data_IF_837877167005
#
_entry.id   IF_837877167005
#
_cell.length_a   1.000
_cell.length_b   1.000
_cell.length_c   1.000
_cell.angle_alpha   90.00
_cell.angle_beta   90.00
_cell.angle_gamma   90.00
#
_symmetry.space_group_name_H-M   'P 1'
#
loop_
_entity.id
_entity.type
_entity.pdbx_description
1 polymer ?
#
# COMPACT_ATOMS: atom_id res chain seq x y z
N UNK A 1 47.98 8.83 78.02
CA UNK A 1 48.74 8.61 77.65
C UNK A 1 49.86 9.60 76.70
N UNK A 2 50.62 10.86 76.53
CA UNK A 2 50.87 11.36 75.82
C UNK A 2 50.41 12.14 74.66
N UNK A 3 49.46 13.40 74.86
CA UNK A 3 50.54 14.79 74.37
C UNK A 3 51.37 14.95 73.58
N UNK A 4 50.45 15.88 72.90
CA UNK A 4 51.87 16.98 71.89
C UNK A 4 50.65 17.76 70.90
N UNK A 5 50.07 18.97 70.96
CA UNK A 5 50.54 20.39 71.08
C UNK A 5 51.67 20.53 70.04
N UNK A 6 52.01 21.75 69.12
CA UNK A 6 52.18 23.23 69.73
C UNK A 6 51.69 23.69 67.70
N UNK A 7 50.91 24.47 67.61
CA UNK A 7 51.04 26.74 67.45
C UNK A 7 51.80 26.80 66.53
N UNK A 8 51.07 28.25 65.62
CA UNK A 8 51.08 28.45 64.93
C UNK A 8 50.45 29.89 64.40
N UNK A 9 49.89 30.77 65.74
CA UNK A 9 49.96 32.27 65.78
C UNK A 9 49.42 33.01 64.86
N UNK A 10 48.28 34.01 65.64
CA UNK A 10 47.80 35.77 65.09
C UNK A 10 48.20 36.42 65.84
N UNK A 11 47.79 37.54 65.03
CA UNK A 11 47.81 39.10 65.37
C UNK A 11 49.05 39.41 65.00
N UNK A 12 49.00 40.83 63.88
CA UNK A 12 47.89 42.35 63.71
C UNK A 12 47.91 42.85 63.39
N UNK A 13 46.78 43.36 62.60
CA UNK A 13 46.62 44.92 63.04
C UNK A 13 46.74 45.94 61.98
N UNK A 14 45.88 46.87 61.69
CA UNK A 14 45.78 48.21 61.93
C UNK A 14 45.91 48.74 59.91
N UNK A 15 45.37 49.85 59.31
CA UNK A 15 44.35 51.18 59.74
C UNK A 15 43.78 50.99 58.40
N UNK A 16 42.56 51.76 58.16
CA UNK A 16 41.85 53.18 58.87
C UNK A 16 40.83 53.53 57.64
N UNK A 17 40.00 54.26 57.96
CA UNK A 17 38.92 55.52 57.37
C UNK A 17 38.34 54.65 56.09
N UNK A 18 36.57 54.91 56.71
CA UNK A 18 35.97 55.58 55.64
C UNK A 18 36.25 56.31 55.26
N UNK A 19 35.42 56.38 53.88
CA UNK A 19 33.94 57.21 53.41
C UNK A 19 34.14 56.74 51.50
N UNK A 20 32.74 57.01 51.63
CA UNK A 20 31.95 57.67 49.98
C UNK A 20 32.60 56.40 48.61
N UNK A 21 30.62 56.22 49.04
CA UNK A 21 30.05 56.39 47.53
C UNK A 21 30.08 56.02 46.18
N UNK A 22 29.82 54.91 46.17
CA UNK A 22 29.11 55.11 44.37
C UNK A 22 28.24 53.76 44.12
N UNK A 23 26.49 53.73 44.28
CA UNK A 23 25.85 52.70 43.46
C UNK A 23 26.85 51.83 42.09
N UNK A 24 26.92 50.39 42.12
CA UNK A 24 26.85 49.65 41.24
C UNK A 24 25.51 48.82 41.06
N UNK A 25 24.68 49.09 40.75
CA UNK A 25 23.68 47.24 40.32
C UNK A 25 24.08 46.53 39.05
N UNK A 26 25.22 45.73 39.59
CA UNK A 26 25.25 44.57 38.29
C UNK A 26 23.98 43.69 38.06
N UNK A 27 23.67 44.18 37.31
CA UNK A 27 22.66 43.45 36.50
C UNK A 27 23.53 42.08 35.82
N UNK A 28 23.01 40.80 36.24
CA UNK A 28 23.80 40.29 35.84
C UNK A 28 22.87 39.25 34.61
N UNK A 29 23.22 40.28 33.65
CA UNK A 29 22.52 39.62 31.95
C UNK A 29 22.51 38.03 31.91
N UNK A 30 21.16 37.06 32.03
CA UNK A 30 21.27 36.03 32.03
C UNK A 30 21.10 36.08 30.44
N UNK A 31 22.14 35.58 29.51
CA UNK A 31 22.09 35.42 28.21
C UNK A 31 21.44 34.54 28.37
N UNK A 32 19.65 34.62 27.78
CA UNK A 32 18.80 33.34 27.48
C UNK A 32 19.86 33.30 25.88
N UNK A 33 20.48 31.77 26.10
CA UNK A 33 20.53 31.78 24.67
C UNK A 33 19.21 30.91 24.12
N UNK A 34 18.98 31.85 23.04
CA UNK A 34 17.99 31.45 21.67
C UNK A 34 18.18 30.24 21.36
N UNK A 35 18.03 28.98 21.64
CA UNK A 35 17.86 27.75 20.83
C UNK A 35 16.99 28.29 19.77
N UNK A 36 17.47 28.88 18.29
CA UNK A 36 16.83 28.51 17.43
C UNK A 36 16.31 27.61 17.41
N UNK A 37 15.09 27.26 17.12
CA UNK A 37 14.51 25.68 17.03
C UNK A 37 14.62 26.21 15.79
N UNK A 38 15.12 25.74 14.47
CA UNK A 38 14.95 25.36 13.22
C UNK A 38 13.52 24.62 13.39
N UNK A 39 12.45 25.52 13.06
CA UNK A 39 11.20 25.31 12.52
C UNK A 39 11.39 24.27 10.92
N UNK A 40 11.44 23.02 10.32
CA UNK A 40 11.93 22.07 9.81
C UNK A 40 10.06 23.27 8.76
N UNK A 41 10.68 23.44 7.58
CA UNK A 41 9.52 24.49 6.75
C UNK A 41 8.48 22.78 6.58
N UNK A 42 7.25 22.58 6.41
CA UNK A 42 6.74 21.82 5.81
C UNK A 42 7.13 21.37 4.32
N UNK A 43 7.26 20.37 4.08
CA UNK A 43 7.84 19.93 2.38
C UNK A 43 6.49 20.85 1.45
N UNK A 44 7.23 21.05 0.43
CA UNK A 44 6.85 21.36 -0.95
C UNK A 44 5.60 20.64 -1.03
N UNK A 45 4.36 21.00 -2.08
CA UNK A 45 3.59 19.75 -2.63
C UNK A 45 4.53 19.52 -4.12
N UNK A 46 4.32 17.82 -3.80
CA UNK A 46 4.80 17.13 -4.49
C UNK A 46 4.08 16.29 -5.66
N UNK A 47 3.97 16.27 -6.43
CA UNK A 47 2.93 14.70 -7.92
C UNK A 47 3.80 14.91 -8.74
N UNK A 48 4.55 13.61 -9.48
CA UNK A 48 4.32 13.29 -10.21
C UNK A 48 4.19 11.93 -11.13
N UNK A 49 4.28 11.58 -12.18
CA UNK A 49 4.52 10.52 -12.68
C UNK A 49 5.10 10.05 -13.71
N UNK A 50 5.27 8.42 -13.94
CA UNK A 50 5.70 7.88 -14.88
C UNK A 50 4.58 6.86 -16.06
N UNK A 51 4.80 6.77 -17.33
CA UNK A 51 4.24 5.26 -17.75
C UNK A 51 5.07 4.18 -17.56
N UNK A 52 5.02 3.40 -16.27
CA UNK A 52 6.32 2.84 -15.94
C UNK A 52 6.33 1.42 -16.66
N UNK A 53 5.05 0.54 -16.90
CA UNK A 53 4.70 -0.34 -17.92
C UNK A 53 3.68 0.47 -19.43
N UNK A 54 4.17 -0.13 -20.17
CA UNK A 54 3.82 0.61 -21.51
C UNK A 54 3.42 -0.45 -22.33
N UNK A 55 2.04 -0.95 -23.03
CA UNK A 55 1.79 -2.14 -23.64
C UNK A 55 1.38 -1.59 -24.99
N UNK A 56 2.12 -2.73 -25.98
CA UNK A 56 2.43 -1.80 -26.90
C UNK A 56 3.85 -2.30 -27.56
N UNK A 57 4.57 -0.99 -27.03
CA UNK A 57 6.05 -0.51 -27.56
C UNK A 57 6.87 -2.02 -26.35
N UNK A 58 6.14 -2.61 -25.53
CA UNK A 58 7.45 -3.34 -24.75
C UNK A 58 7.38 -4.63 -25.13
N UNK A 59 6.70 -5.17 -25.92
CA UNK A 59 6.53 -6.70 -26.68
C UNK A 59 5.84 -7.48 -25.71
N UNK A 60 5.03 -6.85 -24.92
CA UNK A 60 3.35 -7.36 -24.73
C UNK A 60 2.55 -6.34 -24.99
N UNK A 61 1.52 -6.96 -25.55
CA UNK A 61 0.22 -5.77 -25.53
C UNK A 61 -0.31 -5.35 -24.51
N UNK A 62 -0.82 -5.81 -23.25
CA UNK A 62 -1.23 -4.91 -22.07
C UNK A 62 -0.90 -5.33 -20.78
N UNK A 63 -0.51 -4.88 -20.22
CA UNK A 63 0.39 -4.75 -18.44
C UNK A 63 -1.02 -4.57 -17.82
N UNK A 64 -1.49 -5.15 -16.61
CA UNK A 64 -2.27 -4.75 -16.32
C UNK A 64 -2.37 -5.56 -14.62
N UNK A 65 -3.22 -5.24 -14.00
CA UNK A 65 -3.47 -5.85 -12.32
C UNK A 65 -2.33 -5.62 -11.62
N UNK A 66 -1.92 -4.26 -11.40
CA UNK A 66 -0.75 -3.68 -10.55
C UNK A 66 -1.27 -4.19 -9.06
N UNK A 67 0.94 -4.38 -8.18
CA UNK A 67 1.08 -4.80 -7.10
C UNK A 67 2.42 -4.05 -6.73
N UNK A 68 2.46 -3.13 -5.76
CA UNK A 68 3.55 -2.92 -5.15
C UNK A 68 3.95 -3.36 -3.74
N UNK A 69 5.18 -3.40 -3.36
CA UNK A 69 5.52 -3.68 -2.37
C UNK A 69 6.92 -2.65 -2.19
N UNK A 70 7.31 -2.20 -0.95
CA UNK A 70 8.62 -1.64 -0.47
C UNK A 70 9.36 -2.61 0.36
N UNK A 71 10.38 -3.08 0.46
CA UNK A 71 11.22 -3.60 1.22
C UNK A 71 12.16 -2.73 2.21
N UNK A 72 12.66 -3.34 3.21
CA UNK A 72 13.19 -2.37 4.42
C UNK A 72 14.14 -1.77 4.13
N UNK A 73 14.98 -1.93 2.91
CA UNK A 73 16.13 -1.31 2.22
C UNK A 73 15.60 0.01 1.97
N UNK A 74 14.26 0.04 1.12
CA UNK A 74 14.05 1.50 0.14
C UNK A 74 13.44 0.54 -0.94
N UNK A 75 13.68 -0.27 -1.21
CA UNK A 75 13.24 -1.00 -2.94
C UNK A 75 11.94 -1.05 -2.87
N UNK A 76 11.49 -0.34 -3.81
CA UNK A 76 9.92 -0.96 -4.56
C UNK A 76 10.43 -1.86 -5.72
N UNK A 77 9.20 -2.80 -5.45
CA UNK A 77 8.70 -4.03 -6.48
C UNK A 77 7.90 -3.79 -6.85
N UNK A 78 7.63 -3.08 -8.35
CA UNK A 78 6.12 -2.85 -9.11
C UNK A 78 5.99 -4.29 -9.89
N UNK A 79 4.90 -4.90 -9.62
CA UNK A 79 4.55 -6.42 -10.39
C UNK A 79 3.21 -6.14 -10.98
N UNK A 80 2.92 -6.38 -12.14
CA UNK A 80 1.94 -7.15 -12.47
C UNK A 80 1.64 -7.84 -13.80
N UNK A 81 0.32 -8.36 -14.26
CA UNK A 81 0.38 -9.05 -15.27
C UNK A 81 0.83 -8.18 -16.75
N UNK A 82 1.52 -9.24 -17.53
CA UNK A 82 1.80 -8.99 -18.53
C UNK A 82 1.00 -9.73 -19.88
N UNK A 83 0.02 -9.23 -20.44
CA UNK A 83 -0.95 -9.76 -21.12
C UNK A 83 -0.04 -10.09 -22.72
N UNK A 84 0.57 -10.94 -23.27
CA UNK A 84 0.77 -11.31 -24.51
C UNK A 84 0.61 -10.62 -25.56
N UNK A 85 -0.94 -11.04 -25.60
CA UNK A 85 -1.70 -10.38 -27.00
C UNK A 85 -2.56 -9.85 -27.08
N UNK A 86 -3.42 -9.81 -26.25
CA UNK A 86 -4.29 -8.54 -26.01
C UNK A 86 -4.82 -8.41 -24.76
N UNK A 87 -5.61 -7.38 -24.30
CA UNK A 87 -6.29 -7.26 -22.95
C UNK A 87 -7.07 -7.97 -22.24
N UNK A 88 -7.33 -9.38 -22.97
CA UNK A 88 -8.48 -10.44 -21.84
C UNK A 88 -7.86 -10.67 -21.15
N UNK A 89 -8.70 -11.10 -19.72
CA UNK A 89 -8.43 -12.28 -18.96
C UNK A 89 -8.41 -13.26 -18.49
N UNK A 90 -7.82 -13.86 -19.41
CA UNK A 90 -7.24 -15.44 -20.27
C UNK A 90 -6.01 -15.42 -21.60
N UNK A 91 -5.68 -16.93 -21.58
CA UNK A 91 -5.04 -16.73 -22.66
C UNK A 91 -3.37 -16.63 -21.88
N UNK A 92 -2.51 -16.40 -22.90
CA UNK A 92 -0.76 -16.06 -22.63
C UNK A 92 -0.64 -14.85 -21.46
N UNK A 93 -0.80 -15.38 -19.91
CA UNK A 93 -0.56 -14.26 -19.10
C UNK A 93 0.27 -14.54 -18.28
N UNK A 94 1.65 -13.42 -18.48
CA UNK A 94 2.82 -13.88 -17.31
C UNK A 94 2.57 -12.92 -16.43
N UNK A 95 3.29 -12.92 -15.17
CA UNK A 95 3.70 -11.84 -14.30
C UNK A 95 4.99 -11.55 -14.46
N UNK A 96 5.34 -10.11 -14.70
CA UNK A 96 6.20 -9.52 -14.39
C UNK A 96 6.70 -8.40 -13.49
N UNK A 97 7.89 -7.83 -13.43
CA UNK A 97 8.29 -6.87 -12.46
C UNK A 97 9.10 -5.35 -13.11
N UNK A 98 9.29 -4.75 -12.12
CA UNK A 98 10.36 -3.41 -12.40
C UNK A 98 10.87 -3.43 -10.51
N UNK A 99 12.08 -2.81 -10.63
CA UNK A 99 12.51 -2.56 -9.54
C UNK A 99 13.20 -0.95 -9.54
N UNK A 100 12.36 -0.65 -8.77
CA UNK A 100 13.50 0.92 -8.02
C UNK A 100 14.22 0.69 -6.68
N UNK A 101 15.50 1.59 -6.59
CA UNK A 101 16.33 1.03 -5.84
C UNK A 101 16.42 2.88 -5.04
N UNK A 102 15.51 4.03 -5.45
CA UNK A 102 15.80 5.19 -5.29
C UNK A 102 14.59 5.97 -5.18
N UNK A 103 13.10 5.22 -4.32
CA UNK A 103 12.49 5.85 -4.45
C UNK A 103 11.33 5.80 -5.28
N UNK A 104 11.45 5.27 -6.80
CA UNK A 104 10.78 5.15 -7.88
C UNK A 104 10.90 6.27 -9.00
N UNK A 105 11.84 6.96 -8.60
CA UNK A 105 12.78 8.10 -9.44
C UNK A 105 13.37 7.22 -10.40
N UNK A 106 14.12 6.09 -10.67
CA UNK A 106 14.76 5.53 -11.79
C UNK A 106 14.05 4.09 -11.37
N UNK A 107 13.87 2.95 -12.57
CA UNK A 107 13.50 1.44 -12.91
C UNK A 107 14.27 0.56 -13.38
N UNK A 108 14.90 -0.25 -12.84
CA UNK A 108 14.88 -1.32 -13.94
C UNK A 108 14.50 -1.92 -15.14
N UNK A 109 15.09 -2.80 -16.00
CA UNK A 109 14.62 -3.34 -17.12
C UNK A 109 13.48 -4.24 -16.87
N UNK A 110 12.66 -4.78 -17.43
CA UNK A 110 11.36 -5.50 -17.02
C UNK A 110 12.15 -6.99 -16.92
N UNK A 111 11.56 -7.56 -15.67
CA UNK A 111 11.70 -8.72 -15.16
C UNK A 111 10.72 -9.68 -14.80
N UNK A 112 11.03 -10.86 -15.13
CA UNK A 112 9.62 -12.07 -14.88
C UNK A 112 10.20 -12.73 -14.11
N UNK A 113 8.25 -12.37 -13.22
CA UNK A 113 8.66 -13.48 -11.61
C UNK A 113 8.13 -15.37 -12.35
N UNK A 114 7.21 -15.21 -13.25
CA UNK A 114 6.74 -16.61 -13.60
C UNK A 114 6.03 -16.61 -14.89
N UNK A 115 6.55 -17.17 -16.08
CA UNK A 115 5.95 -17.00 -17.27
C UNK A 115 5.64 -18.82 -18.21
N UNK A 116 6.39 -19.67 -17.72
CA UNK A 116 6.25 -20.61 -18.12
C UNK A 116 5.10 -21.62 -18.42
N UNK A 117 5.18 -22.11 -19.43
CA UNK A 117 3.75 -22.89 -19.64
C UNK A 117 1.89 -22.33 -20.10
N UNK A 118 1.33 -23.10 -20.97
CA UNK A 118 0.39 -22.66 -21.71
C UNK A 118 -0.91 -22.54 -20.57
N UNK A 119 -0.60 -21.61 -20.01
CA UNK A 119 -1.63 -21.44 -18.86
C UNK A 119 -1.47 -19.38 -18.29
N UNK A 120 -2.66 -19.12 -17.49
CA UNK A 120 -2.83 -18.10 -17.48
C UNK A 120 -2.45 -18.07 -15.85
N UNK A 121 -1.22 -17.08 -15.78
CA UNK A 121 -0.72 -16.21 -14.78
C UNK A 121 -2.03 -15.38 -14.34
N UNK A 122 -1.89 -15.11 -13.17
CA UNK A 122 -2.71 -13.72 -12.86
C UNK A 122 -2.93 -12.78 -10.79
N UNK A 123 -3.49 -12.02 -10.92
CA UNK A 123 -3.79 -11.24 -10.04
C UNK A 123 -2.82 -11.18 -8.19
N UNK A 124 -1.75 -10.57 -9.04
CA UNK A 124 -0.45 -10.52 -8.21
C UNK A 124 -1.14 -9.99 -7.46
N UNK A 125 -0.69 -10.35 -5.75
CA UNK A 125 -0.85 -9.89 -4.41
C UNK A 125 0.05 -10.34 -3.51
N UNK A 126 0.82 -8.96 -3.37
CA UNK A 126 2.13 -9.08 -2.30
C UNK A 126 1.95 -8.41 -1.51
N UNK A 127 2.88 -9.13 -0.20
CA UNK A 127 3.29 -8.63 1.07
C UNK A 127 4.22 -8.44 1.56
N UNK A 128 5.20 -8.06 2.42
CA UNK A 128 6.96 -8.03 2.70
C UNK A 128 6.69 -8.53 4.11
N UNK A 129 7.16 -9.53 4.44
CA UNK A 129 7.97 -9.61 5.83
C UNK A 129 9.13 -9.00 6.29
N UNK A 130 9.87 -8.20 7.08
CA UNK A 130 10.88 -7.65 7.28
C UNK A 130 11.71 -8.79 7.74
N UNK A 131 11.23 -9.45 8.79
CA UNK A 131 11.78 -10.24 9.70
C UNK A 131 12.22 -11.64 9.62
N UNK A 132 11.89 -12.00 7.86
CA UNK A 132 11.88 -13.26 7.22
C UNK A 132 13.25 -12.88 7.08
N UNK A 133 14.24 -13.53 7.60
CA UNK A 133 16.01 -13.73 7.08
C UNK A 133 16.48 -12.05 7.04
N UNK A 134 17.70 -12.10 6.16
CA UNK A 134 18.41 -10.61 6.67
C UNK A 134 17.89 -9.81 5.81
N UNK A 135 17.75 -9.98 4.93
CA UNK A 135 16.74 -8.83 4.04
C UNK A 135 15.12 -8.68 3.94
N UNK A 136 14.34 -9.67 4.76
CA UNK A 136 13.35 -9.52 4.65
C UNK A 136 12.76 -10.47 3.37
N UNK A 137 11.60 -11.14 3.19
CA UNK A 137 10.67 -11.64 2.27
C UNK A 137 9.77 -10.48 1.74
N UNK A 138 10.03 -11.00 0.49
CA UNK A 138 8.66 -10.43 -0.22
C UNK A 138 7.60 -11.99 -0.49
N UNK A 139 6.79 -11.61 -0.16
CA UNK A 139 5.69 -13.05 -0.97
C UNK A 139 4.66 -12.37 -2.10
N UNK A 140 4.50 -13.04 -3.03
CA UNK A 140 3.04 -12.91 -3.70
C UNK A 140 2.65 -14.18 -4.06
N UNK A 141 1.31 -14.07 -3.83
CA UNK A 141 0.13 -14.90 -4.20
C UNK A 141 -0.12 -14.42 -5.72
N UNK A 142 -0.44 -15.29 -6.22
CA UNK A 142 -0.97 -15.32 -7.71
C UNK A 142 -2.55 -16.50 -7.83
N UNK A 143 -3.15 -16.12 -8.60
CA UNK A 143 -4.26 -17.21 -9.27
C UNK A 143 -3.52 -17.67 -10.55
N UNK A 144 -4.37 -19.01 -11.02
CA UNK A 144 -3.95 -19.32 -12.11
C UNK A 144 -4.47 -19.93 -13.08
N UNK A 145 -4.68 -20.82 -13.94
CA UNK A 145 -5.54 -21.71 -14.46
C UNK A 145 -4.76 -22.13 -16.08
N UNK A 146 -5.02 -23.46 -16.11
CA UNK A 146 -4.69 -23.86 -17.39
C UNK A 146 -5.35 -22.55 -19.08
N UNK A 147 -4.25 -23.07 -19.96
CA UNK A 147 -4.83 -22.53 -21.26
C UNK A 147 -5.46 -22.74 -22.13
N UNK A 148 -6.35 -23.60 -21.68
CA UNK A 148 -7.44 -24.94 -21.98
C UNK A 148 -8.92 -23.95 -21.90
N UNK A 149 -8.93 -22.74 -20.62
CA UNK A 149 -9.74 -22.14 -20.07
C UNK A 149 -10.02 -20.68 -21.01
N UNK A 150 -10.41 -20.73 -21.79
CA UNK A 150 -10.56 -19.17 -22.83
C UNK A 150 -11.62 -18.61 -22.39
N UNK A 151 -12.07 -18.76 -21.07
CA UNK A 151 -13.47 -17.65 -20.51
C UNK A 151 -13.50 -18.22 -19.23
N UNK A 152 -14.12 -16.80 -18.11
CA UNK A 152 -14.67 -17.11 -16.54
C UNK A 152 -15.43 -18.69 -16.79
N UNK A 153 -16.11 -18.66 -17.59
CA UNK A 153 -16.93 -19.69 -17.70
C UNK A 153 -16.72 -20.98 -18.35
N UNK A 154 -15.29 -21.10 -18.34
CA UNK A 154 -14.66 -22.62 -18.64
C UNK A 154 -13.94 -22.75 -17.44
N UNK A 155 -14.26 -22.31 -16.21
CA UNK A 155 -13.54 -22.21 -14.84
C UNK A 155 -14.70 -23.21 -14.35
N UNK A 156 -15.12 -24.19 -14.35
CA UNK A 156 -16.47 -24.84 -14.13
C UNK A 156 -16.42 -25.65 -12.56
N UNK A 157 -15.21 -26.23 -12.29
CA UNK A 157 -14.73 -27.01 -11.82
C UNK A 157 -13.83 -26.71 -10.76
N UNK A 158 -13.75 -27.16 -9.71
CA UNK A 158 -12.81 -26.73 -8.52
C UNK A 158 -11.20 -27.22 -8.63
N UNK A 159 -10.75 -26.32 -8.52
CA UNK A 159 -9.28 -26.25 -8.98
C UNK A 159 -9.12 -26.26 -10.38
N UNK A 160 -9.83 -25.71 -11.29
CA UNK A 160 -9.68 -24.88 -12.46
C UNK A 160 -8.83 -23.77 -12.30
N UNK A 161 -9.22 -23.11 -11.71
CA UNK A 161 -8.43 -21.67 -10.94
C UNK A 161 -8.11 -21.77 -9.86
N UNK A 162 -6.69 -22.19 -9.72
CA UNK A 162 -6.00 -22.67 -8.60
C UNK A 162 -5.34 -21.63 -7.47
N UNK A 163 -4.40 -21.64 -6.50
CA UNK A 163 -3.87 -20.78 -5.79
C UNK A 163 -2.72 -21.21 -5.93
N UNK A 164 -1.70 -20.06 -6.13
CA UNK A 164 0.23 -20.44 -6.11
C UNK A 164 0.31 -18.92 -5.54
N UNK A 165 1.72 -19.32 -4.70
CA UNK A 165 2.71 -18.61 -3.90
C UNK A 165 3.93 -18.38 -4.66
N UNK A 166 4.76 -17.62 -4.61
CA UNK A 166 6.69 -17.68 -4.60
C UNK A 166 7.05 -16.73 -3.75
N UNK A 167 7.79 -16.21 -3.55
CA UNK A 167 8.87 -15.52 -2.85
C UNK A 167 10.18 -14.84 -3.40
N UNK A 168 10.53 -13.44 -3.15
CA UNK A 168 11.95 -13.24 -3.21
C UNK A 168 12.46 -12.79 -1.60
N UNK A 169 13.60 -13.11 -1.59
CA UNK A 169 14.56 -13.33 -0.26
C UNK A 169 16.13 -12.07 -0.67
N UNK A 170 15.59 -11.45 -1.58
CA UNK A 170 16.92 -10.89 -1.91
C UNK A 170 16.40 -9.17 -2.52
N UNK A 171 15.45 -8.76 -2.24
CA UNK A 171 14.89 -7.67 -2.21
C UNK A 171 14.07 -7.64 -4.24
N UNK A 172 13.67 -8.73 -4.36
CA UNK A 172 13.22 -8.88 -5.76
C UNK A 172 14.14 -9.17 -6.80
N UNK A 173 14.98 -10.16 -6.35
CA UNK A 173 16.20 -10.02 -7.33
C UNK A 173 16.08 -11.25 -8.52
N UNK A 174 15.42 -12.23 -7.32
CA UNK A 174 15.56 -13.53 -7.84
C UNK A 174 13.72 -13.99 -7.18
N UNK A 175 13.13 -14.59 -7.97
CA UNK A 175 12.11 -15.23 -7.41
C UNK A 175 12.28 -16.77 -7.35
N UNK A 176 11.36 -17.38 -6.23
CA UNK A 176 11.49 -18.91 -6.14
C UNK A 176 10.87 -19.75 -6.89
N UNK A 177 10.68 -21.11 -7.53
CA UNK A 177 9.22 -21.67 -8.18
C UNK A 177 7.89 -21.49 -7.59
N UNK A 178 7.44 -21.34 -8.21
CA UNK A 178 5.73 -20.75 -7.47
C UNK A 178 5.43 -22.31 -7.07
N UNK A 179 4.68 -22.69 -5.77
CA UNK A 179 4.18 -23.65 -5.61
C UNK A 179 2.75 -23.78 -5.19
N UNK A 180 2.37 -24.50 -5.65
CA UNK A 180 0.86 -24.89 -6.02
C UNK A 180 0.27 -24.78 -4.11
N UNK A 181 -0.55 -23.82 -4.20
CA UNK A 181 -1.31 -23.81 -2.50
C UNK A 181 -2.73 -24.21 -2.32
N UNK A 182 -3.45 -24.97 -3.94
CA UNK A 182 -4.71 -25.13 -4.12
C UNK A 182 -5.48 -25.88 -2.99
N UNK A 183 -5.15 -26.95 -3.13
CA UNK A 183 -5.38 -27.91 -1.52
C UNK A 183 -5.55 -27.50 -0.38
N UNK A 184 -4.63 -26.44 0.07
CA UNK A 184 -4.69 -26.15 1.60
C UNK A 184 -5.58 -24.51 1.33
N UNK A 185 -6.07 -23.97 0.63
CA UNK A 185 -6.00 -23.07 0.50
C UNK A 185 -7.09 -22.27 -0.25
N UNK A 186 -7.77 -23.17 -1.28
CA UNK A 186 -9.05 -22.67 -1.98
C UNK A 186 -10.05 -23.50 -1.27
N UNK A 187 -11.28 -23.01 -1.15
CA UNK A 187 -12.07 -23.46 0.04
C UNK A 187 -12.61 -24.76 -1.43
N UNK A 188 -13.26 -25.44 -0.31
CA UNK A 188 -14.17 -26.62 -1.44
C UNK A 188 -15.36 -26.01 -1.84
N UNK A 189 -15.70 -26.32 -3.25
CA UNK A 189 -16.65 -26.26 -4.13
C UNK A 189 -16.65 -24.86 -4.89
N UNK A 190 -15.37 -23.38 -4.70
CA UNK A 190 -14.95 -22.65 -5.73
C UNK A 190 -14.63 -23.14 -6.86
N UNK A 191 -15.40 -22.66 -7.70
CA UNK A 191 -14.97 -22.78 -9.36
C UNK A 191 -14.19 -21.32 -9.62
N UNK A 192 -14.73 -20.35 -9.47
CA UNK A 192 -14.00 -19.07 -9.79
C UNK A 192 -13.25 -18.45 -8.46
N UNK A 193 -11.86 -18.04 -8.59
CA UNK A 193 -11.11 -17.58 -7.49
C UNK A 193 -10.24 -15.82 -7.73
N UNK A 194 -10.20 -15.25 -7.15
CA UNK A 194 -8.72 -14.39 -7.30
C UNK A 194 -8.22 -13.82 -5.71
N UNK A 195 -6.97 -13.72 -6.07
CA UNK A 195 -6.38 -13.11 -4.69
C UNK A 195 -6.16 -11.49 -4.80
N UNK A 196 -6.66 -10.76 -3.58
CA UNK A 196 -6.52 -9.57 -3.87
C UNK A 196 -7.72 -8.83 -5.13
N UNK A 197 -6.99 -8.69 -6.20
CA UNK A 197 -5.76 -7.99 -6.35
C UNK A 197 -4.67 -6.65 -5.85
N UNK A 198 -3.42 -6.86 -5.29
CA UNK A 198 -3.30 -5.81 -5.16
C UNK A 198 -1.41 -5.95 -3.94
N UNK A 199 -2.12 -5.59 -2.68
CA UNK A 199 -1.11 -5.80 -1.48
C UNK A 199 -1.64 -6.50 -0.13
N UNK A 200 -1.23 -7.65 0.22
CA UNK A 200 -1.80 -7.84 1.84
C UNK A 200 -1.17 -7.19 2.82
N UNK A 201 -1.10 -7.40 4.11
CA UNK A 201 -0.34 -6.73 5.07
C UNK A 201 0.20 -7.69 6.02
N UNK A 202 1.11 -7.12 6.78
CA UNK A 202 1.66 -7.57 7.90
C UNK A 202 1.30 -6.45 9.27
N UNK A 203 0.35 -7.41 10.13
CA UNK A 203 -0.60 -6.45 11.16
C UNK A 203 1.14 -6.47 12.44
N UNK A 204 0.96 -4.74 12.86
CA UNK A 204 1.77 -4.69 14.36
C UNK A 204 0.86 -4.48 15.42
N UNK A 205 -0.40 -4.70 15.28
CA UNK A 205 -0.90 -4.07 16.78
C UNK A 205 -1.44 -5.80 17.31
N UNK A 206 -2.42 -6.25 16.50
CA UNK A 206 -2.66 -7.12 16.91
C UNK A 206 -2.27 -8.66 15.99
N UNK A 207 -1.61 -9.71 16.81
CA UNK A 207 -0.92 -10.87 16.71
C UNK A 207 0.40 -9.94 15.49
N UNK A 208 1.32 -9.14 16.16
CA UNK A 208 2.51 -8.15 15.42
C UNK A 208 3.51 -9.55 14.91
N UNK A 209 3.08 -9.19 13.14
CA UNK A 209 4.27 -10.08 12.37
C UNK A 209 3.20 -11.00 11.59
N UNK A 210 1.99 -11.01 11.94
CA UNK A 210 1.06 -12.26 11.01
C UNK A 210 0.82 -11.48 9.66
N UNK A 211 1.41 -12.17 8.65
CA UNK A 211 0.96 -12.22 7.15
C UNK A 211 -0.36 -12.27 6.63
N UNK A 212 -1.09 -11.35 6.27
CA UNK A 212 -2.45 -11.17 5.67
C UNK A 212 -2.79 -11.33 4.18
N UNK A 213 -2.83 -11.79 3.27
CA UNK A 213 -3.71 -11.37 1.54
C UNK A 213 -5.35 -11.75 1.81
N UNK A 214 -5.76 -10.68 1.26
CA UNK A 214 -7.32 -10.41 0.99
C UNK A 214 -7.18 -11.42 0.13
N UNK A 215 -8.70 -12.10 0.02
CA UNK A 215 -8.72 -12.84 -1.31
C UNK A 215 -10.43 -13.00 -1.72
N UNK A 216 -10.89 -13.20 -2.58
CA UNK A 216 -12.13 -13.29 -3.22
C UNK A 216 -12.62 -14.39 -1.61
N UNK A 217 -14.08 -13.68 -1.07
CA UNK A 217 -14.65 -14.03 0.08
C UNK A 217 -13.45 -14.71 1.58
N UNK A 218 -11.96 -14.47 1.42
CA UNK A 218 -11.44 -15.23 2.55
C UNK A 218 -10.09 -14.10 2.75
N UNK A 219 -9.66 -14.24 3.92
CA UNK A 219 -8.42 -13.67 3.86
C UNK A 219 -7.31 -14.93 4.07
N UNK A 220 -6.30 -15.12 4.01
CA UNK A 220 -5.25 -16.45 3.48
C UNK A 220 -4.19 -15.74 4.79
N UNK A 221 -3.61 -16.32 5.87
CA UNK A 221 -2.78 -15.39 6.79
C UNK A 221 -1.88 -16.72 6.86
N UNK A 222 -0.64 -16.30 7.72
CA UNK A 222 0.16 -16.70 8.22
C UNK A 222 1.07 -16.19 9.38
N UNK A 223 1.24 -17.02 10.24
CA UNK A 223 1.84 -16.54 12.07
C UNK A 223 3.17 -17.17 11.96
N UNK A 224 3.99 -17.73 11.29
CA UNK A 224 4.86 -18.28 11.35
C UNK A 224 6.00 -17.83 9.75
N UNK A 225 5.96 -16.50 9.30
CA UNK A 225 6.53 -16.01 8.35
C UNK A 225 6.35 -17.05 6.96
N UNK A 226 5.39 -17.76 6.90
CA UNK A 226 4.72 -18.00 5.74
C UNK A 226 5.20 -20.03 5.23
N UNK A 227 5.55 -20.03 6.64
CA UNK A 227 6.18 -21.81 6.27
C UNK A 227 4.73 -22.43 6.43
N UNK A 228 3.20 -21.98 7.46
CA UNK A 228 2.36 -22.61 6.98
C UNK A 228 1.02 -21.40 6.68
N UNK A 229 0.36 -21.66 5.75
CA UNK A 229 -0.75 -20.96 5.44
C UNK A 229 -1.98 -21.35 5.75
N UNK A 230 -2.54 -20.58 6.15
CA UNK A 230 -4.56 -20.80 6.34
C UNK A 230 -5.06 -20.23 5.60
N UNK A 231 -6.52 -20.14 6.01
CA UNK A 231 -7.51 -18.73 5.82
C UNK A 231 -8.56 -19.02 6.44
N UNK A 232 -9.07 -17.62 6.47
CA UNK A 232 -10.83 -17.72 7.51
C UNK A 232 -11.34 -17.11 5.79
N UNK A 233 -12.90 -17.73 6.00
CA UNK A 233 -13.69 -17.83 5.40
C UNK A 233 -14.31 -15.96 5.70
N UNK A 234 -15.18 -15.24 4.65
CA UNK A 234 -15.90 -13.84 5.18
C UNK A 234 -17.20 -13.72 4.62
N UNK A 235 -18.23 -12.90 5.01
CA UNK A 235 -19.33 -12.90 4.10
C UNK A 235 -18.71 -12.80 2.19
N UNK A 236 -20.32 -13.37 1.85
CA UNK A 236 -19.85 -13.62 0.34
C UNK A 236 -20.44 -12.25 -0.71
N UNK A 237 -20.70 -11.23 -0.22
CA UNK A 237 -21.40 -10.35 -0.86
C UNK A 237 -20.78 -9.70 -1.83
N UNK A 238 -19.34 -9.78 -1.37
CA UNK A 238 -17.95 -9.30 -2.27
C UNK A 238 -16.91 -9.80 -3.29
N UNK A 239 -16.20 -9.24 -4.17
CA UNK A 239 -15.14 -10.22 -4.80
C UNK A 239 -13.65 -9.84 -4.75
N UNK A 240 -12.91 -8.79 -5.45
CA UNK A 240 -12.06 -7.97 -5.37
C UNK A 240 -11.64 -7.49 -4.15
N UNK A 241 -10.85 -7.92 -3.21
CA UNK A 241 -10.69 -7.29 -2.17
C UNK A 241 -9.32 -6.94 -1.18
N UNK A 242 -9.33 -5.70 -0.35
CA UNK A 242 -8.31 -5.04 0.06
C UNK A 242 -8.20 -4.66 1.34
N UNK A 243 -7.09 -5.04 2.31
CA UNK A 243 -7.36 -5.01 3.77
C UNK A 243 -6.33 -4.02 4.35
N UNK A 244 -6.36 -3.29 5.64
CA UNK A 244 -5.78 -2.95 6.54
C UNK A 244 -6.11 -3.35 8.18
N UNK A 245 -4.73 -3.08 8.76
CA UNK A 245 -5.24 -3.12 10.45
C UNK A 245 -5.47 -1.56 10.97
N UNK A 246 -6.86 -1.53 11.40
CA UNK A 246 -7.04 -0.82 12.86
C UNK A 246 -5.81 -0.44 13.75
N UNK A 247 -6.26 0.71 14.35
CA UNK A 247 -5.26 1.29 15.51
C UNK A 247 -5.97 0.79 16.76
N UNK A 248 -6.99 0.06 16.80
CA UNK A 248 -7.60 -1.18 17.86
C UNK A 248 -7.25 -2.65 17.43
N UNK A 249 -6.58 -2.70 16.33
CA UNK A 249 -6.00 -4.04 16.15
C UNK A 249 -7.28 -4.82 15.14
N UNK A 250 -8.38 -4.33 14.80
CA UNK A 250 -9.52 -5.27 13.98
C UNK A 250 -8.99 -4.98 12.69
N UNK A 251 -9.32 -5.49 11.60
CA UNK A 251 -8.80 -5.25 10.19
C UNK A 251 -9.87 -4.70 9.78
N UNK A 252 -10.09 -4.12 8.75
CA UNK A 252 -10.72 -3.42 7.70
C UNK A 252 -10.88 -3.89 6.16
N UNK A 253 -11.84 -5.38 5.97
CA UNK A 253 -11.75 -5.14 4.29
C UNK A 253 -12.64 -3.86 3.06
N UNK A 254 -11.77 -3.53 2.58
CA UNK A 254 -12.58 -2.34 1.15
C UNK A 254 -12.87 -3.17 -0.10
N UNK A 255 -13.82 -3.61 -0.29
CA UNK A 255 -14.19 -4.90 -1.38
C UNK A 255 -14.75 -3.79 -2.58
N UNK A 256 -14.21 -4.63 -3.91
CA UNK A 256 -15.49 -4.32 -4.68
C UNK A 256 -16.94 -5.40 -4.28
N UNK A 257 -17.32 -5.15 -4.43
CA UNK A 257 -19.08 -5.87 -4.26
C UNK A 257 -19.54 -6.71 -5.57
N UNK A 258 -19.95 -7.60 -5.71
CA UNK A 258 -20.14 -8.40 -6.67
C UNK A 258 -21.24 -7.83 -7.17
N UNK A 259 -21.52 -7.87 -8.70
CA UNK A 259 -22.79 -7.09 -9.46
C UNK A 259 -23.79 -7.12 -8.90
N UNK A 260 -24.80 -8.06 -8.57
CA UNK A 260 -25.47 -8.02 -7.73
C UNK A 260 -25.89 -6.91 -6.15
N UNK A 261 -24.90 -7.23 -5.50
CA UNK A 261 -24.76 -6.19 -4.32
C UNK A 261 -24.05 -4.48 -4.87
N UNK A 262 -23.48 -4.42 -5.95
CA UNK A 262 -23.02 -3.41 -6.64
C UNK A 262 -24.38 -2.50 -6.98
N UNK A 263 -25.17 -3.44 -7.28
CA UNK A 263 -26.19 -2.58 -7.84
C UNK A 263 -27.18 -1.96 -7.01
N UNK A 264 -27.26 -2.27 -6.10
CA UNK A 264 -28.04 -1.86 -4.76
C UNK A 264 -27.49 -0.48 -4.11
N UNK A 265 -25.80 -0.10 -4.15
CA UNK A 265 -25.50 0.82 -4.09
C UNK A 265 -24.49 2.13 -4.94
N UNK A 266 -23.53 1.25 -5.84
CA UNK A 266 -22.86 1.58 -6.18
C UNK A 266 -21.65 2.30 -5.56
N UNK A 267 -21.38 1.77 -4.82
CA UNK A 267 -20.26 1.80 -3.47
C UNK A 267 -18.98 0.71 -3.58
N UNK A 268 -17.56 1.16 -2.80
CA UNK A 268 -17.12 0.57 -1.85
C UNK A 268 -18.03 -0.35 -0.84
N UNK A 269 -18.00 -1.55 -0.52
CA UNK A 269 -18.51 -2.35 0.78
C UNK A 269 -17.61 -2.44 1.27
N UNK A 270 -17.37 -2.42 2.79
CA UNK A 270 -16.74 -2.54 3.74
C UNK A 270 -16.93 -3.58 4.81
N UNK A 271 -16.02 -3.87 5.83
CA UNK A 271 -16.25 -4.87 6.50
C UNK A 271 -15.10 -4.92 7.76
N UNK A 272 -15.19 -4.71 8.89
CA UNK A 272 -14.76 -5.20 9.97
C UNK A 272 -15.02 -6.17 10.96
N UNK A 273 -13.31 -7.08 11.30
CA UNK A 273 -13.22 -8.09 11.81
C UNK A 273 -11.80 -8.28 12.34
N UNK A 274 -11.62 -9.67 12.54
CA UNK A 274 -10.05 -9.72 13.58
C UNK A 274 -10.34 -12.00 12.48
N UNK A 275 -9.10 -12.07 12.64
CA UNK A 275 -8.82 -13.81 11.61
C UNK A 275 -9.62 -14.57 12.73
N UNK A 276 -9.30 -14.42 14.12
CA UNK A 276 -9.82 -15.33 15.10
C UNK A 276 -12.22 -15.23 15.27
N UNK A 277 -12.14 -14.39 14.93
CA UNK A 277 -13.74 -13.96 15.10
C UNK A 277 -14.53 -13.57 13.94
N UNK A 278 -13.89 -13.32 12.74
CA UNK A 278 -14.79 -13.58 11.81
C UNK A 278 -15.06 -11.90 11.08
N UNK A 279 -15.72 -11.84 10.46
CA UNK A 279 -15.76 -10.36 10.01
C UNK A 279 -17.30 -10.45 9.79
N UNK A 280 -18.02 -8.70 10.05
CA UNK A 280 -19.47 -8.81 9.91
C UNK A 280 -19.96 -8.55 8.47
N UNK A 281 -20.80 -8.95 8.21
CA UNK A 281 -21.79 -8.92 6.84
C UNK A 281 -21.28 -7.27 6.47
N UNK A 282 -20.89 -7.24 4.98
CA UNK A 282 -20.30 -5.95 4.20
C UNK A 282 -21.37 -5.54 4.14
N UNK A 283 -21.23 -3.87 4.02
CA UNK A 283 -22.04 -2.66 3.99
C UNK A 283 -21.66 -1.75 3.21
N UNK A 284 -22.25 -1.15 2.18
CA UNK A 284 -21.61 0.02 1.31
C UNK A 284 -21.29 1.21 2.02
N UNK A 285 -20.16 1.76 1.70
CA UNK A 285 -19.80 2.67 2.24
C UNK A 285 -20.25 4.29 1.41
N UNK A 286 -21.03 5.39 1.74
CA UNK A 286 -22.21 5.93 1.46
C UNK A 286 -21.02 6.95 0.49
N UNK A 287 -19.79 7.29 1.29
CA UNK A 287 -19.10 8.44 0.40
C UNK A 287 -18.05 7.47 -0.47
N UNK A 288 -18.20 6.67 -1.06
CA UNK A 288 -17.27 5.64 -1.39
C UNK A 288 -17.33 5.24 -3.04
N UNK A 289 -17.73 5.89 -3.91
CA UNK A 289 -18.23 6.23 -5.49
C UNK A 289 -17.38 4.75 -5.57
N UNK A 290 -17.89 4.27 -6.48
CA UNK A 290 -16.92 3.12 -6.90
C UNK A 290 -18.21 2.15 -8.35
N UNK A 291 -17.37 1.93 -9.56
CA UNK A 291 -18.21 1.57 -10.71
C UNK A 291 -17.69 0.58 -11.12
N UNK A 292 -17.97 -0.25 -9.68
CA UNK A 292 -17.32 -2.11 -9.93
C UNK A 292 -16.40 -2.50 -9.84
N UNK A 293 -15.30 -2.03 -9.67
CA UNK A 293 -13.61 -1.60 -9.86
C UNK A 293 -12.93 -2.27 -9.02
N UNK A 294 -11.62 -2.65 -9.11
CA UNK A 294 -10.69 -2.97 -7.75
C UNK A 294 -10.33 -1.68 -7.22
N UNK A 295 -9.89 -1.16 -5.91
CA UNK A 295 -9.38 -0.73 -5.35
C UNK A 295 -8.29 -0.52 -4.26
N UNK A 296 -7.27 0.28 -4.09
CA UNK A 296 -6.47 0.45 -3.31
C UNK A 296 -6.40 0.73 -1.91
N UNK A 297 -6.14 -0.04 -0.52
CA UNK A 297 -5.92 1.02 0.62
C UNK A 297 -4.93 0.34 1.44
N UNK A 298 -4.70 1.83 1.97
CA UNK A 298 -3.06 1.82 2.50
C UNK A 298 -3.26 2.07 3.89
N UNK A 299 -2.53 1.52 5.19
CA UNK A 299 -2.24 2.24 6.56
C UNK A 299 -1.23 2.98 6.10
N UNK A 300 -1.24 4.02 6.08
CA UNK A 300 0.39 4.79 5.62
C UNK A 300 0.78 5.11 7.01
N UNK A 301 0.54 5.90 8.28
CA UNK A 301 1.29 5.90 9.39
C UNK A 301 0.01 5.46 10.69
N UNK A 302 0.40 5.04 12.10
CA UNK A 302 0.19 5.06 12.68
C UNK A 302 0.13 6.13 14.49
N UNK A 303 1.72 7.05 14.09
CA UNK A 303 1.88 8.31 14.93
C UNK A 303 0.24 9.14 14.67
N UNK A 304 0.11 10.12 15.87
CA UNK A 304 -0.74 10.66 15.72
C UNK A 304 -0.68 12.34 14.31
N UNK A 305 -1.55 12.45 13.92
CA UNK A 305 -2.87 11.87 13.51
C UNK A 305 -2.47 10.47 12.20
N UNK A 306 -2.90 9.48 13.04
CA UNK A 306 -3.01 8.30 12.20
C UNK A 306 -3.76 8.04 11.03
N UNK A 307 -3.31 7.59 9.55
CA UNK A 307 -3.93 7.38 8.37
C UNK A 307 -3.92 6.40 7.58
N UNK A 308 -5.22 6.21 7.59
CA UNK A 308 -5.37 5.33 5.80
C UNK A 308 -5.89 6.11 4.85
N UNK A 309 -4.97 5.37 3.92
CA UNK A 309 -5.31 5.68 2.31
C UNK A 309 -6.31 5.18 1.33
N UNK A 310 -7.27 5.81 0.56
CA UNK A 310 -8.06 4.66 -0.42
C UNK A 310 -8.17 5.48 -1.57
N UNK A 311 -7.32 4.30 -2.90
CA UNK A 311 -7.63 5.23 -4.14
C UNK A 311 -8.42 3.66 -4.65
N UNK A 312 -9.93 4.78 -5.11
CA UNK A 312 -10.58 4.24 -6.90
C UNK A 312 -10.91 5.18 -7.71
N UNK A 313 -11.55 4.55 -8.78
CA UNK A 313 -12.42 5.83 -9.64
C UNK A 313 -13.27 6.24 -8.75
N UNK A 314 -13.69 6.92 -8.22
CA UNK A 314 -14.89 8.20 -7.42
C UNK A 314 -15.70 8.09 -8.79
N UNK A 315 -16.56 7.15 -8.81
CA UNK A 315 -17.76 7.23 -10.39
C UNK A 315 -18.68 5.99 -9.82
N UNK A 316 -19.90 6.23 -10.19
CA UNK A 316 -20.86 4.91 -10.45
C UNK A 316 -20.73 4.61 -12.06
N UNK A 317 -19.75 5.02 -12.48
CA UNK A 317 -20.41 4.71 -14.18
C UNK A 317 -18.65 4.50 -14.93
N UNK A 318 -17.74 5.23 -14.43
CA UNK A 318 -16.31 5.46 -15.04
C UNK A 318 -15.37 4.83 -14.28
N UNK A 319 -14.27 3.88 -14.82
CA UNK A 319 -12.83 3.88 -13.78
C UNK A 319 -11.70 4.94 -14.42
N UNK A 320 -12.42 6.01 -14.80
CA UNK A 320 -11.38 7.28 -15.10
C UNK A 320 -11.40 8.34 -14.03
N UNK A 321 -12.17 8.12 -12.91
CA UNK A 321 -12.24 9.35 -11.80
C UNK A 321 -11.15 9.29 -11.17
N UNK A 322 -10.34 8.97 -11.16
CA UNK A 322 -8.95 8.27 -9.82
C UNK A 322 -9.04 9.19 -8.78
N UNK A 323 -9.21 8.84 -7.73
CA UNK A 323 -9.09 9.93 -6.35
C UNK A 323 -8.42 8.95 -5.22
N UNK A 324 -7.56 9.60 -4.73
CA UNK A 324 -6.93 9.35 -3.41
C UNK A 324 -7.91 10.03 -2.33
N UNK A 325 -8.21 8.91 -1.51
CA UNK A 325 -8.55 9.65 0.01
C UNK A 325 -7.72 9.35 1.46
N UNK A 326 -7.98 10.81 2.06
CA UNK A 326 -7.92 9.66 3.57
C UNK A 326 -8.63 10.06 4.96
N UNK A 327 -8.45 8.98 5.94
CA UNK A 327 -9.30 8.66 7.08
C UNK A 327 -8.62 8.82 7.79
N UNK A 328 -9.07 9.84 9.02
CA UNK A 328 -8.08 9.58 10.36
C UNK A 328 -8.72 9.23 11.50
N UNK A 329 -9.61 8.16 11.24
CA UNK A 329 -10.40 7.52 12.32
C UNK A 329 -11.31 6.16 11.80
N UNK A 330 -9.74 5.50 11.55
CA UNK A 330 -9.76 3.75 10.60
C UNK A 330 -11.12 3.61 9.79
N UNK A 331 -11.24 4.75 8.66
CA UNK A 331 -11.94 4.79 7.47
C UNK A 331 -13.81 4.93 7.70
N UNK A 332 -13.42 5.43 8.80
CA UNK A 332 -15.01 5.61 9.09
C UNK A 332 -15.64 6.71 8.28
N UNK A 333 -14.63 8.04 8.13
CA UNK A 333 -15.06 9.13 8.03
C UNK A 333 -13.70 9.27 6.26
N UNK A 334 -14.05 10.27 5.37
CA UNK A 334 -13.16 10.31 4.73
C UNK A 334 -12.97 11.83 4.38
N UNK A 335 -12.55 12.90 5.07
CA UNK A 335 -12.63 13.86 5.13
C UNK A 335 -11.84 14.88 3.68
N UNK A 336 -10.94 14.02 3.36
CA UNK A 336 -9.88 14.41 2.13
C UNK A 336 -9.30 13.64 1.42
N UNK A 337 -10.28 14.74 -0.04
CA UNK A 337 -10.12 14.04 -1.17
C UNK A 337 -9.69 14.89 -2.33
N UNK A 338 -8.50 14.29 -3.47
CA UNK A 338 -8.02 14.74 -4.44
C UNK A 338 -7.97 14.07 -5.43
N UNK A 339 -7.88 14.64 -6.60
CA UNK A 339 -8.36 13.75 -7.96
C UNK A 339 -6.56 13.85 -8.51
N UNK A 340 -6.56 12.45 -8.95
CA UNK A 340 -5.04 11.91 -9.60
C UNK A 340 -4.64 12.68 -10.30
N UNK A 341 -5.15 13.21 -11.42
CA UNK A 341 -4.99 13.64 -12.95
C UNK A 341 -6.04 14.83 -12.83
N UNK A 342 -5.41 15.98 -11.61
CA UNK A 342 -5.69 16.79 -11.24
C UNK A 342 -5.70 18.43 -12.15
N UNK A 343 -4.58 17.95 -13.03
CA UNK A 343 -4.45 18.80 -14.39
C UNK A 343 -5.09 18.28 -15.44
N UNK A 344 -6.52 17.36 -14.99
CA UNK A 344 -7.52 17.35 -16.02
C UNK A 344 -9.02 17.66 -15.84
N UNK A 345 -9.67 18.25 -16.57
CA UNK A 345 -10.87 17.67 -16.24
C UNK A 345 -11.01 16.08 -15.91
N UNK A 346 -12.78 15.67 -15.22
CA UNK A 346 -12.75 14.28 -15.22
C UNK A 346 -13.43 14.04 -16.54
N UNK A 347 -13.83 14.62 -17.31
CA UNK A 347 -13.95 14.32 -18.43
C UNK A 347 -12.71 14.11 -19.70
N UNK A 348 -12.09 14.61 -19.49
CA UNK A 348 -10.71 14.85 -20.40
C UNK A 348 -10.00 13.20 -19.32
N UNK A 349 -9.82 13.46 -18.52
CA UNK A 349 -9.34 11.91 -17.82
C UNK A 349 -9.93 10.67 -18.37
N UNK A 350 -10.83 10.72 -18.43
CA UNK A 350 -11.89 9.70 -18.94
C UNK A 350 -11.75 9.49 -20.45
N UNK A 351 -11.92 10.60 -21.41
CA UNK A 351 -11.45 10.16 -22.78
C UNK A 351 -10.62 9.81 -23.07
N UNK A 352 -9.08 10.27 -22.00
CA UNK A 352 -7.75 9.68 -22.36
C UNK A 352 -7.92 8.37 -21.47
N UNK A 353 -8.70 7.77 -21.01
CA UNK A 353 -8.76 6.31 -20.75
C UNK A 353 -7.86 6.40 -19.53
N UNK A 354 -7.41 6.94 -18.91
CA UNK A 354 -6.93 7.24 -17.34
C UNK A 354 -8.15 6.27 -16.78
N UNK A 355 -6.98 5.34 -15.37
CA UNK A 355 -7.54 4.76 -14.31
C UNK A 355 -8.23 3.75 -14.88
N UNK A 356 -8.78 3.04 -13.68
CA UNK A 356 -8.70 1.13 -13.57
C UNK A 356 -8.47 1.34 -12.21
N UNK A 357 -7.49 -0.29 -12.14
CA UNK A 357 -7.11 -0.84 -11.24
C UNK A 357 -6.14 -0.14 -10.54
N UNK A 358 -5.73 -0.44 -9.03
CA UNK A 358 -4.10 0.71 -8.81
C UNK A 358 -4.03 -0.19 -7.22
N UNK A 359 -2.69 0.15 -7.20
CA UNK A 359 -2.35 -0.32 -5.79
C UNK A 359 -0.78 1.01 -5.06
N UNK A 360 -1.08 0.89 -3.79
CA UNK A 360 -0.39 1.87 -3.10
C UNK A 360 0.46 1.18 -1.57
N UNK A 361 1.61 2.13 -1.78
CA UNK A 361 2.66 1.62 -0.58
C UNK A 361 3.26 3.25 -0.38
N UNK A 362 3.95 3.14 0.90
CA UNK A 362 3.96 4.24 1.16
C UNK A 362 5.98 3.76 1.11
N UNK A 363 6.37 5.05 0.35
CA UNK A 363 8.13 5.46 0.03
C UNK A 363 9.24 5.54 1.11
N UNK A 364 10.11 5.68 0.75
CA UNK A 364 11.10 5.74 2.03
C UNK A 364 11.30 7.53 3.02
N UNK A 365 11.23 8.35 1.53
CA UNK A 365 10.66 9.49 1.60
C UNK A 365 9.47 10.09 1.79
N UNK A 366 8.57 9.47 2.35
CA UNK A 366 7.45 9.56 2.60
C UNK A 366 6.57 10.21 2.04
N UNK A 367 6.87 9.41 0.38
CA UNK A 367 5.68 10.07 -0.04
C UNK A 367 4.57 8.32 -0.44
N UNK A 368 3.16 8.31 -0.91
CA UNK A 368 2.41 7.29 -1.71
C UNK A 368 3.11 7.02 -2.90
N UNK A 369 3.45 5.89 -2.98
CA UNK A 369 4.35 5.53 -4.25
C UNK A 369 2.34 4.71 -4.76
N UNK A 370 2.16 4.74 -5.84
CA UNK A 370 0.75 4.38 -6.29
C UNK A 370 0.91 4.16 -7.88
N UNK A 371 0.30 2.74 -8.11
CA UNK A 371 0.53 1.97 -9.64
C UNK A 371 -0.94 2.30 -9.89
N UNK A 372 -1.19 2.89 -11.41
CA UNK A 372 -2.46 3.06 -11.68
C UNK A 372 -2.83 2.65 -13.10
N UNK A 373 -3.39 1.49 -13.61
CA UNK A 373 -4.00 1.27 -14.75
C UNK A 373 -4.06 2.55 -15.99
N UNK A 374 -4.03 2.41 -16.93
CA UNK A 374 -4.94 3.44 -17.90
C UNK A 374 -4.85 2.08 -18.98
N UNK A 375 -6.33 3.21 -20.20
CA UNK A 375 -6.54 2.28 -21.19
C UNK A 375 -6.05 3.33 -22.19
N UNK A 376 -5.43 2.98 -23.62
CA UNK A 376 -4.76 3.63 -24.84
C UNK A 376 -5.67 4.61 -25.59
N UNK A 377 -6.42 3.17 -25.63
CA UNK A 377 -8.04 3.70 -26.57
C UNK A 377 -9.02 3.66 -25.72
N UNK A 378 -9.79 4.60 -25.91
CA UNK A 378 -11.19 4.37 -24.99
C UNK A 378 -12.61 4.17 -26.31
N UNK A 379 -12.32 4.09 -27.58
CA UNK A 379 -13.29 4.12 -28.52
C UNK A 379 -13.23 2.81 -28.96
N UNK A 380 -12.16 1.57 -28.96
CA UNK A 380 -11.99 0.41 -28.88
C UNK A 380 -11.61 -0.27 -28.22
N UNK A 381 -12.21 -1.03 -27.00
CA UNK A 381 -11.99 -1.89 -25.97
C UNK A 381 -11.20 -2.89 -26.01
N UNK A 382 -11.47 -3.64 -27.27
CA UNK A 382 -11.04 -5.02 -27.51
C UNK A 382 -9.16 -5.37 -28.41
N UNK A 383 -9.20 -4.06 -28.44
CA UNK A 383 -7.59 -3.90 -29.07
C UNK A 383 -6.75 -3.02 -28.58
N UNK A 384 -7.67 -2.46 -27.45
CA UNK A 384 -6.55 -0.56 -26.85
C UNK A 384 -5.58 -1.54 -25.82
N UNK A 385 -4.74 -0.97 -26.04
CA UNK A 385 -3.50 -1.61 -24.81
C UNK A 385 -3.73 -0.95 -24.11
N UNK A 386 -3.20 -1.74 -22.72
CA UNK A 386 -3.69 -1.34 -21.18
C UNK A 386 -1.86 -0.69 -20.75
N UNK A 387 -2.10 0.15 -19.76
CA UNK A 387 -0.49 0.56 -19.51
C UNK A 387 -0.85 0.61 -17.96
N UNK A 388 0.45 1.00 -17.40
CA UNK A 388 -0.06 1.52 -16.11
C UNK A 388 1.37 2.32 -15.37
N UNK A 389 0.91 3.36 -15.14
CA UNK A 389 1.49 4.56 -14.52
C UNK A 389 1.70 4.29 -12.86
N UNK A 390 3.02 5.04 -12.77
CA UNK A 390 3.67 4.78 -11.39
C UNK A 390 3.68 6.01 -11.01
N UNK A 391 2.89 7.01 -10.07
CA UNK A 391 2.48 8.52 -9.52
C UNK A 391 3.07 8.19 -8.34
N UNK A 392 3.52 9.48 -7.72
CA UNK A 392 4.11 9.31 -6.39
C UNK A 392 3.90 10.88 -5.99
N UNK A 393 3.13 11.26 -5.06
CA UNK A 393 2.58 12.19 -4.64
C UNK A 393 2.77 12.12 -2.71
N UNK A 394 2.79 13.28 -2.07
CA UNK A 394 3.07 13.66 -0.54
C UNK A 394 1.97 13.81 0.14
N UNK A 395 1.58 14.04 1.15
CA UNK A 395 0.71 14.68 2.28
C UNK A 395 0.08 16.46 1.69
N UNK A 396 1.51 16.83 1.46
CA UNK A 396 1.07 18.41 1.23
C UNK A 396 -0.03 18.31 -0.19
N UNK A 397 0.21 17.60 -1.16
CA UNK A 397 -0.22 17.81 -2.35
C UNK A 397 -1.16 17.23 -1.65
N UNK A 398 -1.84 16.09 -1.60
CA UNK A 398 -3.15 15.36 -1.66
C UNK A 398 -3.71 16.38 -0.29
N UNK A 399 -3.58 17.27 0.90
CA UNK A 399 -4.23 18.18 1.14
C UNK A 399 -4.47 19.46 0.53
N UNK A 400 -3.63 19.87 -0.26
CA UNK A 400 -3.99 21.00 -1.34
C UNK A 400 -3.84 22.39 -0.84
N UNK A 401 -2.64 22.53 0.15
CA UNK A 401 -3.04 23.66 1.12
C UNK A 401 -4.02 23.31 2.40
N UNK A 402 -4.69 22.69 2.40
CA UNK A 402 -5.63 22.64 3.84
C UNK A 402 -4.76 22.26 4.77
N UNK A 403 -4.89 22.03 6.35
CA UNK A 403 -5.06 21.40 7.59
C UNK A 403 -5.49 20.19 7.41
N UNK A 404 -4.93 19.17 8.10
CA UNK A 404 -5.31 18.26 8.37
C UNK A 404 -6.02 18.50 9.69
N UNK A 405 -7.67 17.74 9.66
CA UNK A 405 -8.41 17.58 10.12
C UNK A 405 -8.31 17.36 11.65
#
# INVERSE_FOLDING_TARGET
PVFLLTIGIIVLLQFGCNKQNVNNYEKDSFLLKESAVNVALAPSQSHTYIKLFDGGPSGYHSFRIPSIVKTKNGTLVAICESRRWNNTDWGDINVVYKRSTDNGNTWSGLGEIIGTGNGTWGNPTSVYDPDKGTNGRIWVFLSWNDGTHTSMATIDSWGDRKVYSCYSDDNGVKWSAPVDRTAALLPPGYKWDAMGPGIGIRTTINHPGRLIIPATRRNIYSDDHGATWRYQSIPGQTSEGAIVEKMNGSLLRNDRPTTANWETAKRRWISSGTIENGFATFTPQDVLLDPACQGSILRYNTDTPHRIYLLNSASTVSRGKMRVRISYDDGKTWPVSRRIYDWLTEDQAVAQGKGGYSSMIKTEDYHVGALIEINEDVSNSSTSHRSIEFHKFNLPWILNGNPEP
#
